data_IF_322718733100
#
_entry.id   IF_322718733100
#
_cell.length_a   1.000
_cell.length_b   1.000
_cell.length_c   1.000
_cell.angle_alpha   90.00
_cell.angle_beta   90.00
_cell.angle_gamma   90.00
#
_symmetry.space_group_name_H-M   'P 1'
#
loop_
_entity.id
_entity.type
_entity.pdbx_description
1 polymer ?
#
# COMPACT_ATOMS: atom_id res chain seq x y z
N UNK A 1 12.95 9.44 -17.55
CA UNK A 1 12.23 8.55 -17.80
C UNK A 1 12.34 7.60 -16.25
N UNK A 2 11.02 7.65 -15.47
CA UNK A 2 11.20 7.08 -14.31
C UNK A 2 11.38 5.68 -14.11
N UNK A 3 12.43 5.51 -13.22
CA UNK A 3 12.87 4.11 -12.63
C UNK A 3 11.55 3.37 -11.85
N UNK A 4 11.05 2.62 -12.05
CA UNK A 4 9.95 2.05 -11.61
C UNK A 4 10.09 1.47 -10.18
N UNK A 5 11.04 1.15 -10.18
CA UNK A 5 11.63 0.56 -9.03
C UNK A 5 11.71 1.41 -7.35
N UNK A 6 12.59 3.38 -8.12
CA UNK A 6 12.37 4.23 -7.27
C UNK A 6 11.03 4.58 -7.39
N UNK A 7 10.50 4.58 -7.78
CA UNK A 7 8.88 5.57 -7.72
C UNK A 7 8.28 4.57 -6.75
N UNK A 8 8.15 3.21 -6.27
CA UNK A 8 7.88 2.47 -5.43
C UNK A 8 8.62 2.54 -4.18
N UNK A 9 9.47 2.57 -3.89
CA UNK A 9 10.25 3.40 -3.06
C UNK A 9 9.85 4.43 -2.18
N UNK A 10 9.57 5.75 -3.24
CA UNK A 10 9.25 6.71 -2.93
C UNK A 10 8.11 6.83 -2.63
N UNK A 11 6.73 6.20 -3.24
CA UNK A 11 5.71 5.75 -2.52
C UNK A 11 5.73 5.20 -1.06
N UNK A 12 6.39 4.17 -0.48
CA UNK A 12 6.67 3.67 0.85
C UNK A 12 7.22 4.82 1.62
N UNK A 13 7.87 5.68 1.24
CA UNK A 13 8.05 7.12 2.11
C UNK A 13 7.53 7.57 2.51
N UNK A 14 6.29 8.06 1.16
CA UNK A 14 5.61 9.31 1.11
C UNK A 14 4.49 8.80 1.94
N UNK A 15 4.04 7.68 2.79
CA UNK A 15 2.73 7.28 3.74
C UNK A 15 3.34 7.25 5.56
N UNK A 16 4.39 8.17 5.61
CA UNK A 16 4.59 8.86 7.03
C UNK A 16 4.26 10.33 7.21
N UNK A 17 4.02 11.06 8.73
CA UNK A 17 3.55 10.12 9.26
C UNK A 17 2.36 9.64 9.57
N UNK A 18 1.49 9.73 8.86
CA UNK A 18 -0.40 9.46 9.12
C UNK A 18 -0.80 9.21 8.14
N UNK A 19 -2.18 8.19 8.89
CA UNK A 19 -2.88 7.61 7.95
C UNK A 19 -2.83 8.82 6.85
N UNK A 20 -3.40 10.13 7.21
CA UNK A 20 -4.01 10.92 6.08
C UNK A 20 -2.65 11.28 5.35
N UNK A 21 -1.73 11.12 5.50
CA UNK A 21 0.12 11.22 4.45
C UNK A 21 -0.38 10.14 3.93
N UNK A 22 -0.62 8.81 4.26
CA UNK A 22 -1.15 7.85 3.42
C UNK A 22 -1.66 7.81 1.92
N UNK A 23 -2.92 7.94 2.39
CA UNK A 23 -4.04 8.30 1.82
C UNK A 23 -3.81 9.43 0.37
N UNK A 24 -3.15 10.11 0.89
CA UNK A 24 -2.61 11.53 0.09
C UNK A 24 -1.63 11.32 -0.98
N UNK A 25 -0.54 10.07 -0.79
CA UNK A 25 0.12 9.68 -1.55
C UNK A 25 -0.15 8.97 -2.88
N UNK A 26 -1.22 8.11 -1.77
CA UNK A 26 -2.43 7.18 -2.61
C UNK A 26 -2.75 7.74 -3.74
N UNK A 27 -3.34 9.00 -3.61
CA UNK A 27 -4.15 9.86 -4.46
C UNK A 27 -3.32 10.45 -5.39
N UNK A 28 -1.98 11.04 -4.99
CA UNK A 28 -1.17 11.31 -6.25
C UNK A 28 -0.86 10.37 -7.03
N UNK A 29 -0.57 9.08 -6.40
CA UNK A 29 -0.45 7.71 -7.66
C UNK A 29 -1.55 7.08 -8.11
N UNK A 30 -2.40 7.02 -7.76
CA UNK A 30 -3.70 6.51 -8.38
C UNK A 30 -3.95 7.31 -9.54
N UNK A 31 -4.66 6.41 -10.23
CA UNK A 31 -5.56 6.97 -11.26
C UNK A 31 -7.09 6.26 -11.28
N UNK A 32 -7.87 6.92 -12.46
CA UNK A 32 -9.14 6.44 -11.90
C UNK A 32 -9.19 4.63 -12.48
N UNK A 33 -8.16 4.36 -13.02
CA UNK A 33 -8.29 3.12 -13.24
C UNK A 33 -7.55 2.05 -12.58
N UNK A 34 -6.78 3.02 -11.36
CA UNK A 34 -5.95 1.49 -10.90
C UNK A 34 -6.54 0.97 -9.97
N UNK A 35 -6.01 -0.70 -10.10
CA UNK A 35 -5.95 -1.89 -9.67
C UNK A 35 -5.28 -1.96 -8.03
N UNK A 36 -5.99 -1.66 -6.50
CA UNK A 36 -5.33 -2.23 -6.03
C UNK A 36 -6.08 -3.34 -5.43
N UNK A 37 -5.24 -4.58 -5.10
CA UNK A 37 -5.99 -5.78 -4.72
C UNK A 37 -5.08 -6.44 -3.54
N UNK A 38 -6.10 -6.63 -2.69
CA UNK A 38 -5.25 -7.52 -1.35
C UNK A 38 -6.26 -9.05 -1.56
N UNK A 39 -4.88 -9.75 -2.17
CA UNK A 39 -5.61 -11.35 -2.86
C UNK A 39 -6.35 -11.79 -1.80
N UNK A 40 -7.81 -12.34 -2.09
CA UNK A 40 -8.54 -12.93 -1.32
C UNK A 40 -9.16 -12.32 -0.10
N UNK A 41 -9.42 -10.88 -0.09
CA UNK A 41 -10.00 -10.10 0.68
C UNK A 41 -10.32 -8.87 0.04
N UNK A 42 -10.06 -7.69 -1.28
CA UNK A 42 -10.69 -7.06 -1.51
C UNK A 42 -10.12 -6.44 -2.88
N UNK A 43 -10.60 -5.57 -3.09
CA UNK A 43 -10.48 -5.31 -4.76
C UNK A 43 -10.99 -4.06 -5.27
N UNK A 44 -10.37 -2.79 -5.80
CA UNK A 44 -10.87 -1.80 -5.91
C UNK A 44 -10.19 -1.25 -7.26
N UNK A 45 -10.85 -0.21 -7.71
CA UNK A 45 -10.51 0.66 -9.10
C UNK A 45 -10.51 2.03 -8.56
N UNK A 46 -9.98 2.86 -9.12
CA UNK A 46 -9.97 4.03 -8.42
C UNK A 46 -9.09 4.22 -7.35
N UNK A 47 -9.18 6.15 -7.11
CA UNK A 47 -8.67 6.30 -5.27
C UNK A 47 -10.03 6.29 -4.81
N UNK A 48 -11.28 6.32 -5.05
CA UNK A 48 -12.63 6.98 -4.37
C UNK A 48 -12.62 5.51 -4.13
N UNK A 49 -12.57 4.61 -4.48
CA UNK A 49 -12.67 2.98 -3.79
C UNK A 49 -11.58 2.55 -3.15
N UNK A 50 -10.56 2.86 -3.16
CA UNK A 50 -9.61 2.78 -2.04
C UNK A 50 -9.68 3.66 -1.09
N UNK A 51 -9.70 4.70 -0.93
CA UNK A 51 -10.20 5.55 0.10
C UNK A 51 -11.40 4.99 0.54
N UNK A 52 -12.35 4.65 0.25
CA UNK A 52 -13.64 4.61 1.07
C UNK A 52 -12.92 3.08 2.04
N UNK A 53 -12.11 1.73 1.25
CA UNK A 53 -11.82 0.91 1.68
C UNK A 53 -10.97 1.21 3.06
N UNK A 54 -9.99 1.93 2.72
CA UNK A 54 -8.96 2.40 3.92
C UNK A 54 -9.62 3.72 5.05
N UNK A 55 -10.60 4.11 4.79
CA UNK A 55 -11.70 4.72 5.77
C UNK A 55 -12.58 3.67 6.42
N UNK A 56 -12.90 2.14 6.00
CA UNK A 56 -13.46 1.43 6.75
C UNK A 56 -12.48 0.70 7.52
N UNK A 57 -11.27 0.10 7.34
CA UNK A 57 -10.88 0.07 8.02
C UNK A 57 -9.98 0.79 9.41
N UNK A 58 -9.95 2.06 9.22
CA UNK A 58 -10.11 3.07 10.27
C UNK A 58 -11.18 3.27 11.06
N UNK A 59 -12.32 3.15 10.58
CA UNK A 59 -13.49 2.63 11.51
C UNK A 59 -13.47 1.36 11.84
N UNK A 60 -12.37 0.71 11.57
CA UNK A 60 -12.69 -1.11 12.56
C UNK A 60 -11.54 -1.11 13.16
N UNK A 61 -10.56 -0.23 13.43
CA UNK A 61 -8.86 -0.66 14.05
C UNK A 61 -8.90 1.52 13.76
N UNK A 62 -7.87 1.25 15.39
CA UNK A 62 -7.86 2.81 15.75
C UNK A 62 -6.02 3.59 15.02
N UNK A 63 -6.13 3.57 13.67
CA UNK A 63 -5.09 3.01 12.92
C UNK A 63 -4.87 4.76 12.63
N UNK A 64 -3.90 5.43 12.90
CA UNK A 64 -3.07 6.29 12.75
C UNK A 64 -1.97 6.62 12.28
N UNK A 65 -0.90 5.78 11.87
CA UNK A 65 -0.03 5.52 11.18
C UNK A 65 0.60 4.54 10.70
N UNK A 66 1.45 4.20 9.51
CA UNK A 66 1.63 3.23 9.15
C UNK A 66 3.35 2.88 8.77
N UNK A 67 4.17 2.38 9.11
CA UNK A 67 5.31 2.04 8.76
C UNK A 67 6.13 0.42 7.75
N UNK A 68 6.47 1.19 6.61
CA UNK A 68 6.68 -0.39 5.62
C UNK A 68 8.19 -0.62 6.15
N UNK A 69 8.20 -1.80 6.32
CA UNK A 69 9.68 -2.39 5.98
C UNK A 69 9.85 -3.58 4.50
N UNK A 70 10.80 -2.94 3.94
CA UNK A 70 11.18 -3.29 2.44
C UNK A 70 12.15 -4.50 3.19
N UNK A 71 11.80 -5.52 2.62
CA UNK A 71 12.90 -6.55 2.88
C UNK A 71 14.16 -6.69 1.60
N UNK A 72 13.01 -6.91 0.71
CA UNK A 72 13.76 -7.23 -0.60
C UNK A 72 12.49 -5.90 -1.57
N UNK A 73 13.32 -5.63 -2.33
CA UNK A 73 12.63 -5.34 -3.90
C UNK A 73 13.57 -5.19 -4.66
N UNK A 74 12.83 -5.93 -5.96
CA UNK A 74 13.32 -6.20 -7.65
C UNK A 74 12.38 -5.55 -8.20
N UNK A 75 12.78 -5.26 -9.29
CA UNK A 75 11.95 -4.85 -10.83
C UNK A 75 12.37 -5.38 -11.87
N UNK A 76 11.38 -5.70 -12.74
CA UNK A 76 11.66 -6.32 -14.43
C UNK A 76 10.68 -5.45 -15.69
N UNK A 77 11.48 -4.06 -15.64
CA UNK A 77 10.84 -3.46 -17.15
C UNK A 77 9.98 -2.67 -15.55
N UNK A 78 8.40 -2.46 -16.03
CA UNK A 78 7.83 -1.35 -15.26
C UNK A 78 7.03 -2.27 -14.65
N UNK A 79 7.00 -3.49 -13.79
CA UNK A 79 7.16 -4.48 -12.76
C UNK A 79 7.81 -4.41 -11.62
N UNK A 80 7.20 -3.91 -10.31
CA UNK A 80 8.20 -4.12 -8.76
C UNK A 80 7.46 -4.93 -8.03
N UNK A 81 8.47 -6.04 -7.62
CA UNK A 81 8.11 -6.95 -6.70
C UNK A 81 9.17 -6.67 -5.37
N UNK A 82 8.01 -6.87 -4.14
CA UNK A 82 8.61 -6.23 -2.71
C UNK A 82 8.37 -7.25 -2.11
N UNK A 83 9.14 -7.84 -1.27
CA UNK A 83 8.79 -8.45 0.40
C UNK A 83 8.89 -7.77 1.37
N UNK A 84 7.88 -7.41 2.15
CA UNK A 84 7.29 -6.02 3.44
C UNK A 84 6.92 -6.63 4.37
N UNK A 85 7.12 -6.09 5.61
CA UNK A 85 6.29 -5.91 6.51
C UNK A 85 5.57 -4.51 6.65
N UNK A 86 4.46 -4.71 6.86
CA UNK A 86 3.72 -3.63 7.08
C UNK A 86 3.28 -3.48 8.43
N UNK A 87 3.45 -2.45 9.28
CA UNK A 87 2.91 -2.25 10.84
C UNK A 87 2.27 -0.76 10.57
N UNK A 88 0.93 -1.17 11.25
CA UNK A 88 0.01 -0.35 11.41
C UNK A 88 -0.24 0.11 12.97
N UNK A 89 0.05 1.20 13.02
CA UNK A 89 0.34 1.92 15.11
C UNK A 89 -1.16 2.82 15.20
N UNK A 90 -1.92 2.88 16.58
CA UNK A 90 -2.76 3.45 16.82
C UNK A 90 -2.21 4.93 17.46
N UNK A 91 -2.63 5.94 17.78
CA UNK A 91 -2.54 7.13 18.05
C UNK A 91 -1.43 7.34 19.51
N UNK A 92 -1.40 6.07 20.38
CA UNK A 92 -0.78 6.45 20.98
C UNK A 92 0.94 5.41 21.28
N UNK A 93 1.21 4.96 19.60
CA UNK A 93 2.57 4.50 18.80
C UNK A 93 2.42 3.04 19.39
N UNK A 94 0.95 2.09 19.71
CA UNK A 94 1.39 1.18 19.60
C UNK A 94 0.60 0.13 18.42
N UNK A 95 1.51 -0.60 18.21
CA UNK A 95 1.29 -1.66 17.03
C UNK A 95 0.22 -2.74 17.17
N UNK A 96 -0.69 -2.07 15.97
CA UNK A 96 -2.20 -3.29 16.30
C UNK A 96 -2.17 -3.95 14.87
N UNK A 97 -1.42 -3.66 14.45
CA UNK A 97 -1.47 -4.99 12.74
C UNK A 97 0.00 -4.91 11.99
N UNK A 98 0.47 -6.31 11.76
CA UNK A 98 1.89 -6.32 11.43
C UNK A 98 1.55 -7.48 10.50
N UNK A 99 1.81 -7.01 8.95
CA UNK A 99 1.39 -8.23 7.79
C UNK A 99 2.47 -8.08 7.16
N UNK A 100 2.97 -9.56 7.02
CA UNK A 100 4.26 -9.93 6.11
C UNK A 100 3.62 -9.96 4.84
N UNK A 101 4.18 -10.44 3.66
CA UNK A 101 3.04 -9.47 2.41
C UNK A 101 4.61 -9.60 1.45
N UNK A 102 4.13 -10.42 0.22
CA UNK A 102 4.85 -9.83 -1.21
C UNK A 102 4.00 -9.03 -1.67
N UNK A 103 4.39 -7.77 -1.99
CA UNK A 103 3.60 -6.87 -3.14
C UNK A 103 4.01 -7.29 -4.62
N UNK A 104 3.02 -7.08 -5.57
CA UNK A 104 3.10 -6.97 -7.22
C UNK A 104 2.61 -5.22 -7.26
N UNK A 105 3.47 -4.09 -8.31
CA UNK A 105 3.16 -2.96 -8.73
C UNK A 105 3.74 -3.10 -9.92
N UNK A 106 2.32 -2.78 -10.93
CA UNK A 106 3.03 -2.56 -12.46
C UNK A 106 2.62 -1.17 -12.59
N UNK A 107 3.46 -0.05 -13.03
CA UNK A 107 3.92 1.25 -13.19
C UNK A 107 3.74 1.94 -14.08
N UNK A 108 2.99 2.67 -14.64
CA UNK A 108 3.37 3.79 -15.58
C UNK A 108 4.25 5.27 -14.99
N UNK A 109 5.12 5.28 -15.65
CA UNK A 109 6.39 6.53 -14.42
C UNK A 109 5.98 6.68 -13.24
N UNK A 110 5.30 7.65 -12.54
CA UNK A 110 5.32 7.98 -11.01
C UNK A 110 3.69 7.31 -10.65
N UNK A 111 2.91 6.91 -11.85
CA UNK A 111 1.62 6.42 -11.59
C UNK A 111 1.18 4.76 -11.25
N UNK A 112 0.61 4.38 -10.38
CA UNK A 112 0.35 2.60 -9.89
C UNK A 112 -0.96 2.57 -11.24
N UNK A 113 -0.34 1.35 -11.93
CA UNK A 113 -1.52 0.85 -12.99
C UNK A 113 -2.05 -0.14 -11.98
N UNK A 114 -1.44 -0.98 -11.09
CA UNK A 114 -2.15 -1.79 -10.82
C UNK A 114 -1.45 -2.62 -9.74
N UNK A 115 -1.64 -2.63 -7.90
CA UNK A 115 -0.77 -2.98 -6.92
C UNK A 115 -1.53 -4.36 -6.50
N UNK A 116 -0.68 -5.41 -6.28
CA UNK A 116 -1.64 -6.41 -5.82
C UNK A 116 -0.52 -7.19 -4.42
N UNK A 117 -1.37 -7.15 -3.23
CA UNK A 117 -0.94 -7.89 -2.05
C UNK A 117 -0.61 -8.84 -1.74
N UNK A 118 -0.13 -10.24 -1.79
CA UNK A 118 -0.27 -11.10 -0.98
C UNK A 118 0.38 -11.87 0.35
N UNK A 119 -1.18 -12.26 1.07
CA UNK A 119 -0.71 -12.63 2.41
C UNK A 119 -1.24 -13.52 3.17
N UNK A 120 -1.08 -14.12 4.13
CA UNK A 120 -1.88 -14.93 5.09
C UNK A 120 -3.13 -14.27 5.24
N UNK A 121 -4.35 -14.46 4.54
CA UNK A 121 -5.59 -13.87 4.75
C UNK A 121 -6.60 -14.75 5.61
N UNK A 122 -5.78 -15.81 6.24
CA UNK A 122 -6.70 -17.13 7.16
C UNK A 122 -6.54 -16.27 8.36
N UNK A 123 -5.55 -15.21 8.60
CA UNK A 123 -5.51 -15.42 9.96
C UNK A 123 -6.03 -13.36 10.19
N UNK A 124 -6.64 -13.46 8.85
CA UNK A 124 -7.37 -11.75 9.04
C UNK A 124 -6.42 -10.43 8.91
N UNK A 125 -6.93 -9.50 9.55
CA UNK A 125 -6.34 -8.72 9.31
C UNK A 125 -5.98 -8.25 11.11
#
# INVERSE_FOLDING_TARGET
MSDALAEVQAFFTEWRPTLADMLAAMDRRFTDETVWENVGLSRTVGFAEAKALMDGFAQMYPIESAEVIVHHIAAHGNVVLTERTDNFFDGEGQQIVSIKLMGVFEMDGPKIVAWRDYFDTAKGF
#
